data_IF_673926195583
#
_entry.id   IF_673926195583
#
_cell.length_a   1.000
_cell.length_b   1.000
_cell.length_c   1.000
_cell.angle_alpha   90.00
_cell.angle_beta   90.00
_cell.angle_gamma   90.00
#
_symmetry.space_group_name_H-M   'P 1'
#
loop_
_entity.id
_entity.type
_entity.pdbx_description
1 polymer ?
#
# COMPACT_ATOMS: atom_id res chain seq x y z
N UNK A 1 -21.90 -15.17 -1.03
CA UNK A 1 -21.25 -14.31 -1.87
C UNK A 1 -20.16 -13.72 -0.46
N UNK A 2 -20.53 -13.20 0.52
CA UNK A 2 -19.54 -12.57 1.40
C UNK A 2 -18.10 -13.10 1.43
N UNK A 3 -18.07 -14.45 1.60
CA UNK A 3 -16.77 -14.97 1.18
C UNK A 3 -16.05 -15.10 0.11
N UNK A 4 -16.26 -14.59 -0.83
CA UNK A 4 -15.43 -14.64 -2.38
C UNK A 4 -15.28 -12.97 -2.08
N UNK A 5 -15.89 -12.49 -1.58
CA UNK A 5 -15.51 -10.84 -1.73
C UNK A 5 -14.54 -10.90 -0.23
N UNK A 6 -14.43 -11.67 0.69
CA UNK A 6 -13.21 -11.83 1.74
C UNK A 6 -12.03 -12.07 1.62
N UNK A 7 -12.03 -13.26 0.48
CA UNK A 7 -10.91 -13.88 -0.40
C UNK A 7 -10.41 -12.81 -1.51
N UNK A 8 -11.35 -12.13 -2.16
CA UNK A 8 -10.81 -11.11 -2.89
C UNK A 8 -10.27 -10.27 -2.32
N UNK A 9 -10.72 -9.65 -1.13
CA UNK A 9 -10.07 -8.49 -0.31
C UNK A 9 -8.61 -8.84 0.09
N UNK A 10 -8.12 -10.04 0.48
CA UNK A 10 -6.94 -10.23 0.97
C UNK A 10 -6.25 -10.85 -0.32
N UNK A 11 -6.77 -10.89 -1.19
CA UNK A 11 -5.66 -11.00 -2.73
C UNK A 11 -5.46 -9.99 -3.17
N UNK A 12 -6.04 -9.00 -3.07
CA UNK A 12 -6.06 -7.54 -3.67
C UNK A 12 -4.79 -6.73 -2.81
N UNK A 13 -5.23 -6.45 -1.12
CA UNK A 13 -4.39 -6.24 -0.52
C UNK A 13 -2.94 -6.77 -0.37
N UNK A 14 -2.81 -7.79 -0.59
CA UNK A 14 -1.70 -8.96 -0.33
C UNK A 14 -0.86 -8.11 -1.89
N UNK A 15 -1.51 -8.38 -2.91
CA UNK A 15 -0.88 -7.93 -3.96
C UNK A 15 -0.07 -6.44 -4.43
N UNK A 16 -1.46 -5.45 -3.70
CA UNK A 16 -0.89 -3.91 -3.39
C UNK A 16 0.19 -3.99 -2.63
N UNK A 17 -0.08 -4.98 -1.24
CA UNK A 17 1.63 -4.63 -0.61
C UNK A 17 2.58 -5.13 -1.48
N UNK A 18 2.73 -6.06 -2.05
CA UNK A 18 3.83 -6.67 -2.99
C UNK A 18 4.14 -5.56 -3.96
N UNK A 19 2.95 -5.54 -4.48
CA UNK A 19 3.47 -4.01 -5.84
C UNK A 19 3.99 -2.61 -5.29
N UNK A 20 3.94 -1.94 -3.97
CA UNK A 20 4.51 -1.19 -3.55
C UNK A 20 5.53 -1.51 -3.10
N UNK A 21 6.04 -2.93 -2.35
CA UNK A 21 7.31 -3.02 -1.80
C UNK A 21 8.40 -3.62 -2.62
N UNK A 22 7.92 -3.67 -4.01
CA UNK A 22 8.70 -4.35 -5.53
C UNK A 22 8.38 -3.89 -6.51
N UNK A 23 7.82 -3.02 -6.87
CA UNK A 23 7.31 -2.27 -8.00
C UNK A 23 8.32 -0.70 -8.56
N UNK A 24 8.85 -0.45 -6.97
CA UNK A 24 10.15 0.28 -7.92
C UNK A 24 11.30 -0.19 -8.44
N UNK A 25 11.44 -1.57 -8.50
CA UNK A 25 12.59 -2.20 -9.02
C UNK A 25 12.80 -1.79 -10.52
N UNK A 26 11.17 -2.29 -11.56
CA UNK A 26 11.19 -1.97 -12.63
C UNK A 26 11.10 -0.35 -13.08
N UNK A 27 12.32 -0.20 -14.16
CA UNK A 27 11.88 1.42 -14.89
C UNK A 27 10.30 1.14 -14.97
N UNK A 28 9.85 0.40 -16.14
CA UNK A 28 8.25 0.69 -16.35
C UNK A 28 7.66 1.43 -15.53
N UNK A 29 7.37 0.28 -14.56
CA UNK A 29 6.80 0.41 -13.69
C UNK A 29 6.81 1.58 -12.33
N UNK A 30 7.95 1.94 -11.93
CA UNK A 30 8.08 3.49 -11.66
C UNK A 30 7.50 4.77 -11.40
N UNK A 31 6.29 5.01 -12.52
CA UNK A 31 5.71 6.16 -12.53
C UNK A 31 4.26 5.54 -11.92
N UNK A 32 3.62 4.05 -12.03
CA UNK A 32 2.69 3.26 -11.22
C UNK A 32 3.08 3.18 -10.43
N UNK A 33 4.23 2.90 -9.29
CA UNK A 33 4.83 2.58 -8.41
C UNK A 33 4.45 4.02 -7.69
N UNK A 34 4.68 4.88 -7.91
CA UNK A 34 4.63 6.68 -7.25
C UNK A 34 3.04 6.72 -7.53
N UNK A 35 2.49 6.59 -8.09
CA UNK A 35 1.06 6.50 -8.50
C UNK A 35 0.30 5.83 -7.22
N UNK A 36 0.44 4.74 -7.01
CA UNK A 36 -0.02 3.59 -5.53
C UNK A 36 0.54 4.45 -4.51
N UNK A 37 1.79 4.57 -4.52
CA UNK A 37 2.61 4.81 -3.08
C UNK A 37 1.73 5.89 -2.60
N UNK A 38 1.53 7.16 -3.79
CA UNK A 38 1.00 8.34 -3.31
C UNK A 38 -0.92 8.53 -3.29
N UNK A 39 -1.15 7.09 -3.60
CA UNK A 39 -2.63 6.65 -3.81
C UNK A 39 -2.70 6.09 -1.91
N UNK A 40 -1.86 5.67 -1.24
CA UNK A 40 -1.51 4.99 -0.20
C UNK A 40 -1.36 6.25 0.91
N UNK A 41 -0.34 7.03 0.68
CA UNK A 41 -0.60 8.06 1.43
C UNK A 41 -1.54 9.44 1.73
N UNK A 42 -2.09 9.51 0.50
CA UNK A 42 -3.38 10.44 0.31
C UNK A 42 -4.50 9.41 1.13
N UNK A 43 -4.28 8.33 1.09
CA UNK A 43 -5.53 7.89 2.29
C UNK A 43 -4.81 7.43 3.14
N UNK A 44 -3.46 6.94 3.89
CA UNK A 44 -3.58 7.14 5.35
C UNK A 44 -3.78 8.63 5.99
N UNK A 45 -3.01 9.64 4.95
CA UNK A 45 -3.02 11.23 5.48
C UNK A 45 -3.90 11.86 5.64
N UNK A 46 -4.20 11.94 4.20
CA UNK A 46 -5.65 12.85 4.02
C UNK A 46 -6.92 11.70 4.48
N UNK A 47 -7.44 11.36 4.51
CA UNK A 47 -8.06 9.85 5.07
C UNK A 47 -8.12 10.38 6.24
N UNK A 48 -7.10 9.73 6.81
CA UNK A 48 -6.38 9.12 7.92
C UNK A 48 -6.55 10.30 8.89
N UNK A 49 -6.77 11.73 8.64
CA UNK A 49 -7.08 12.83 9.50
C UNK A 49 -8.32 12.60 9.84
N UNK A 50 -9.15 12.11 9.42
CA UNK A 50 -10.83 11.97 9.47
C UNK A 50 -11.58 10.41 10.17
N UNK A 51 -10.75 9.68 9.88
CA UNK A 51 -11.30 8.23 9.99
C UNK A 51 -10.15 7.15 10.60
N UNK A 52 -9.03 8.06 10.96
CA UNK A 52 -8.12 7.10 11.70
C UNK A 52 -6.73 6.92 11.49
N UNK A 53 -5.12 7.29 12.17
CA UNK A 53 -3.81 6.74 11.57
C UNK A 53 -4.26 5.21 10.27
N UNK A 54 -3.48 5.54 9.25
CA UNK A 54 -3.62 4.44 8.15
C UNK A 54 -4.49 3.95 7.86
N UNK A 55 -5.73 5.17 7.54
CA UNK A 55 -7.00 4.59 7.49
C UNK A 55 -7.13 4.30 5.50
N UNK A 56 -7.60 2.80 5.04
CA UNK A 56 -7.69 3.02 3.69
C UNK A 56 -9.29 2.35 3.41
N UNK A 57 -10.32 2.80 2.55
CA UNK A 57 -11.59 2.58 2.32
C UNK A 57 -11.00 1.03 2.07
N UNK A 58 -10.52 0.60 1.31
CA UNK A 58 -10.77 -0.97 0.87
C UNK A 58 -10.89 -1.69 2.06
N UNK A 59 -9.74 -1.42 3.32
CA UNK A 59 -9.68 -2.18 4.93
C UNK A 59 -10.78 -1.98 5.41
N UNK A 60 -11.60 -0.65 5.43
CA UNK A 60 -12.97 -0.26 6.04
C UNK A 60 -14.25 -1.13 5.44
N UNK A 61 -14.16 -1.13 3.89
CA UNK A 61 -15.12 -2.18 3.65
C UNK A 61 -14.60 -3.80 3.65
N UNK A 62 -13.74 -4.13 3.42
CA UNK A 62 -13.32 -5.28 3.95
C UNK A 62 -13.75 -5.77 5.64
N UNK A 63 -13.68 -4.66 6.37
CA UNK A 63 -13.91 -5.02 8.12
C UNK A 63 -15.82 -5.28 7.89
N UNK A 64 -16.42 -4.52 6.98
CA UNK A 64 -17.67 -4.28 6.91
C UNK A 64 -18.04 -5.68 6.32
N UNK A 65 -17.42 -6.52 5.80
CA UNK A 65 -17.73 -7.74 4.78
C UNK A 65 -17.09 -8.96 5.93
N UNK A 66 -16.63 -8.68 6.49
CA UNK A 66 -16.17 -9.75 7.79
C UNK A 66 -16.37 -9.54 8.62
N UNK A 67 -17.38 -8.35 9.24
CA UNK A 67 -18.41 -8.33 10.50
C UNK A 67 -19.67 -9.34 9.79
N UNK A 68 -20.16 -8.88 8.27
CA UNK A 68 -21.13 -9.81 8.38
C UNK A 68 -20.98 -11.27 8.34
N UNK A 69 -19.69 -11.63 8.03
CA UNK A 69 -19.54 -13.03 8.24
C UNK A 69 -19.64 -13.98 9.89
N UNK A 70 -19.21 -12.75 10.63
CA UNK A 70 -19.41 -12.82 12.02
C UNK A 70 -18.28 -12.96 12.77
N UNK A 71 -17.25 -12.54 11.89
CA UNK A 71 -15.50 -12.27 12.43
C UNK A 71 -15.46 -11.28 13.71
N UNK A 72 -14.97 -11.49 14.80
CA UNK A 72 -14.50 -10.38 15.34
C UNK A 72 -12.65 -10.36 15.05
N UNK A 73 -12.28 -9.25 14.56
CA UNK A 73 -11.25 -8.86 13.95
C UNK A 73 -10.24 -8.30 14.59
N UNK A 74 -8.76 -8.14 14.49
CA UNK A 74 -7.68 -6.91 15.55
C UNK A 74 -8.18 -5.69 14.47
N UNK A 75 -7.67 -4.58 15.37
CA UNK A 75 -7.63 -3.23 15.48
C UNK A 75 -6.41 -2.89 13.78
N UNK A 76 -5.95 -3.60 13.76
CA UNK A 76 -4.36 -3.65 12.69
C UNK A 76 -4.97 -4.57 11.84
N UNK A 77 -5.27 -4.12 9.86
CA UNK A 77 -5.39 -5.07 9.24
C UNK A 77 -4.06 -5.29 8.53
N UNK A 78 -2.73 -4.89 8.67
CA UNK A 78 -1.84 -5.91 8.23
C UNK A 78 -1.47 -7.06 9.48
N UNK A 79 -2.31 -6.74 10.76
CA UNK A 79 -2.14 -8.03 11.34
C UNK A 79 -2.86 -8.82 11.54
N UNK A 80 -3.96 -9.16 10.90
CA UNK A 80 -4.96 -9.76 10.67
C UNK A 80 -3.88 -10.43 9.67
N UNK A 81 -3.52 -9.36 8.44
CA UNK A 81 -2.82 -10.64 6.75
C UNK A 81 -1.67 -11.60 7.38
N UNK A 82 -0.77 -11.05 8.94
CA UNK A 82 -0.01 -12.12 8.91
C UNK A 82 -0.65 -12.94 9.70
N UNK A 83 -1.46 -12.66 10.50
CA UNK A 83 -1.95 -13.98 11.52
C UNK A 83 -2.49 -15.01 10.27
N UNK A 84 -3.28 -14.43 9.50
CA UNK A 84 -3.87 -14.97 8.49
C UNK A 84 -3.12 -15.65 7.28
N UNK A 85 -1.90 -15.44 7.26
CA UNK A 85 -1.31 -15.80 6.51
C UNK A 85 0.24 -17.00 7.00
N UNK A 86 0.61 -16.37 7.90
CA UNK A 86 1.73 -17.49 8.65
C UNK A 86 1.21 -17.88 9.98
N UNK A 87 -0.11 -17.49 10.77
CA UNK A 87 -0.20 -17.99 11.90
C UNK A 87 0.40 -17.36 13.14
N UNK A 88 1.24 -16.51 12.48
CA UNK A 88 1.80 -15.76 14.39
C UNK A 88 0.98 -14.95 14.45
N UNK A 89 0.95 -14.23 15.68
CA UNK A 89 0.30 -13.82 16.50
C UNK A 89 1.37 -12.39 16.94
N UNK A 90 1.32 -11.35 15.90
CA UNK A 90 2.30 -10.04 16.29
C UNK A 90 1.81 -9.15 17.05
N UNK A 91 2.12 -8.25 17.72
CA UNK A 91 1.76 -6.88 18.35
C UNK A 91 1.55 -5.81 17.42
N UNK A 92 0.04 -5.13 17.26
CA UNK A 92 -0.08 -4.43 16.35
C UNK A 92 1.12 -3.44 16.01
N UNK A 93 1.36 -2.78 17.59
CA UNK A 93 2.56 -1.29 17.36
C UNK A 93 4.11 -2.20 16.84
N UNK A 94 4.08 -3.00 16.49
CA UNK A 94 5.35 -3.53 15.90
C UNK A 94 5.15 -4.09 14.21
N UNK A 95 3.89 -3.99 14.03
CA UNK A 95 3.34 -4.23 12.76
C UNK A 95 2.91 -3.09 12.06
N UNK A 96 2.82 -2.33 13.09
CA UNK A 96 2.84 -0.88 12.24
C UNK A 96 3.40 0.06 11.90
N UNK A 97 4.40 0.08 12.79
CA UNK A 97 5.80 0.38 12.87
C UNK A 97 6.73 -0.03 11.78
N UNK A 98 6.43 -1.50 11.38
CA UNK A 98 7.48 -1.86 10.32
C UNK A 98 6.42 -1.72 8.72
N UNK A 99 5.15 -1.66 9.11
CA UNK A 99 4.75 -1.05 7.89
C UNK A 99 4.43 0.32 7.53
N UNK A 100 5.00 0.90 8.49
CA UNK A 100 5.41 2.60 8.46
C UNK A 100 6.61 2.88 7.88
N UNK A 101 7.71 2.22 8.61
CA UNK A 101 9.19 2.43 7.58
C UNK A 101 9.19 1.96 6.83
N UNK A 102 8.88 0.45 6.01
CA UNK A 102 9.00 -0.02 4.42
C UNK A 102 8.14 0.89 3.60
N UNK A 103 7.06 1.66 3.90
CA UNK A 103 6.06 2.24 3.21
C UNK A 103 7.11 3.77 3.14
N UNK A 104 7.66 4.33 3.86
CA UNK A 104 8.43 5.32 4.04
C UNK A 104 9.63 5.19 3.10
N UNK A 105 10.56 3.88 3.60
CA UNK A 105 11.76 3.66 2.55
C UNK A 105 11.14 3.85 1.16
N UNK A 106 9.96 2.65 0.46
CA UNK A 106 9.87 2.84 -0.60
C UNK A 106 8.84 3.98 -1.30
N UNK A 107 8.67 4.76 -0.67
CA UNK A 107 7.94 6.31 -1.03
C UNK A 107 9.12 7.15 -1.20
N UNK A 108 10.72 7.04 -0.68
CA UNK A 108 11.68 7.70 -0.62
C UNK A 108 12.55 7.37 -2.01
N UNK A 109 12.33 5.71 -2.06
CA UNK A 109 13.01 4.94 -3.18
C UNK A 109 12.68 5.68 -4.71
N UNK A 110 11.00 5.64 -5.00
CA UNK A 110 10.29 5.64 -5.97
C UNK A 110 10.03 7.20 -6.63
N UNK A 111 10.54 8.86 -5.17
CA UNK A 111 10.34 9.62 -5.64
C UNK A 111 11.99 9.82 -6.01
N UNK A 112 13.29 9.28 -5.31
CA UNK A 112 14.65 9.54 -5.79
C UNK A 112 14.18 8.89 -7.62
N UNK A 113 13.95 7.68 -7.50
CA UNK A 113 13.92 7.18 -8.69
C UNK A 113 13.40 8.02 -9.87
N UNK A 114 12.35 8.08 -9.27
CA UNK A 114 11.61 9.19 -10.43
C UNK A 114 12.15 10.50 -10.89
N UNK A 115 12.87 11.43 -9.76
CA UNK A 115 13.49 12.33 -10.54
C UNK A 115 15.03 12.19 -11.20
N UNK A 116 15.31 10.84 -10.61
CA UNK A 116 16.56 10.53 -11.64
C UNK A 116 16.24 10.19 -13.16
N UNK A 117 15.38 9.32 -13.13
CA UNK A 117 14.81 9.48 -14.49
C UNK A 117 14.72 10.14 -15.26
N UNK A 118 13.45 11.59 -15.12
CA UNK A 118 13.43 12.75 -15.49
C UNK A 118 14.54 13.15 -15.98
N UNK A 119 15.07 13.48 -15.19
CA UNK A 119 16.79 14.12 -15.38
C UNK A 119 17.53 13.40 -16.47
N UNK A 120 17.54 11.51 -16.97
CA UNK A 120 17.73 11.76 -17.79
C UNK A 120 17.35 11.32 -19.19
N UNK A 121 15.92 11.59 -18.85
CA UNK A 121 15.11 12.53 -20.10
C UNK A 121 15.84 14.22 -20.15
N UNK A 122 16.70 14.35 -20.74
CA UNK A 122 16.99 15.65 -20.90
C UNK A 122 15.91 16.27 -22.26
N UNK A 123 15.98 17.41 -21.73
CA UNK A 123 15.03 18.27 -22.59
C UNK A 123 15.27 18.08 -24.17
N UNK A 124 14.46 18.03 -25.35
CA UNK A 124 14.69 17.36 -26.59
C UNK A 124 15.62 18.37 -26.86
N UNK A 125 16.85 18.21 -27.77
CA UNK A 125 17.81 19.13 -28.11
C UNK A 125 16.39 19.79 -29.26
N UNK A 126 16.91 21.10 -28.86
CA UNK A 126 16.09 21.88 -29.86
C UNK A 126 16.52 21.93 -31.51
N UNK A 127 16.44 21.15 -31.96
CA UNK A 127 17.14 21.14 -33.50
C UNK A 127 17.49 22.24 -34.35
N UNK A 128 18.38 22.57 -34.31
CA UNK A 128 18.44 24.02 -35.18
C UNK A 128 18.24 23.62 -36.73
N UNK A 129 17.81 24.03 -37.22
CA UNK A 129 18.24 24.09 -38.55
C UNK A 129 16.93 24.46 -39.79
#
# INVERSE_FOLDING_TARGET
MYEALNVGFFLFHTGWIIFNCTGWIWRRTRRWHLLTIALTALSWFGLGIWYGWGYCPCTDWHWQVRARLGHVDPNSYVQLLVEVLTGLEVAPGVVDALVLIIFAVAAALSVVLNVRDSRAVGPPRRGGR
#
